data_IF_458122142232
#
_entry.id   IF_458122142232
#
_cell.length_a   1.000
_cell.length_b   1.000
_cell.length_c   1.000
_cell.angle_alpha   90.00
_cell.angle_beta   90.00
_cell.angle_gamma   90.00
#
_symmetry.space_group_name_H-M   'P 1'
#
loop_
_entity.id
_entity.type
_entity.pdbx_description
1 polymer ?
#
# COMPACT_ATOMS: atom_id res chain seq x y z
N UNK A 1 26.72 2.88 4.98
CA UNK A 1 25.83 3.88 5.14
C UNK A 1 25.67 4.99 3.76
N UNK A 2 27.07 5.47 3.17
CA UNK A 2 26.46 6.01 2.22
C UNK A 2 26.15 5.69 0.66
N UNK A 3 26.64 4.33 0.39
CA UNK A 3 25.99 3.70 -0.67
C UNK A 3 24.33 3.37 -0.75
N UNK A 4 23.57 2.98 -0.07
CA UNK A 4 22.21 3.13 0.76
C UNK A 4 21.66 4.32 0.15
N UNK A 5 21.74 5.62 0.70
CA UNK A 5 21.81 6.65 0.26
C UNK A 5 21.64 7.19 -1.01
N UNK A 6 22.76 6.83 -1.57
CA UNK A 6 22.70 7.16 -2.88
C UNK A 6 22.13 6.41 -4.02
N UNK A 7 21.68 5.04 -3.73
CA UNK A 7 20.22 4.08 -4.37
C UNK A 7 18.94 4.62 -4.34
N UNK A 8 18.76 5.59 -2.84
CA UNK A 8 17.44 5.84 -3.01
C UNK A 8 17.52 6.91 -3.60
N UNK A 9 18.41 7.91 -3.44
CA UNK A 9 17.94 9.01 -4.39
C UNK A 9 18.04 8.32 -5.55
N UNK A 10 18.71 7.84 -6.64
CA UNK A 10 19.03 7.48 -7.81
C UNK A 10 17.50 6.77 -8.26
N UNK A 11 16.61 5.96 -7.12
CA UNK A 11 15.58 5.68 -6.91
C UNK A 11 14.25 6.11 -7.35
N UNK A 12 14.75 7.40 -6.53
CA UNK A 12 13.65 8.45 -6.15
C UNK A 12 13.59 9.60 -7.90
N UNK A 13 14.99 9.88 -8.04
CA UNK A 13 14.86 10.38 -9.51
C UNK A 13 14.28 9.77 -10.49
N UNK A 14 14.70 8.41 -10.57
CA UNK A 14 14.39 8.33 -11.59
C UNK A 14 12.37 7.53 -11.57
N UNK A 15 11.96 7.92 -10.37
CA UNK A 15 10.04 7.62 -10.45
C UNK A 15 10.10 9.31 -11.08
N UNK A 16 10.88 10.14 -10.66
CA UNK A 16 10.41 11.60 -11.42
C UNK A 16 10.46 11.81 -12.69
N UNK A 17 11.73 10.83 -13.38
CA UNK A 17 11.75 10.82 -14.92
C UNK A 17 10.98 10.29 -15.62
N UNK A 18 9.58 9.23 -15.32
CA UNK A 18 9.02 8.73 -16.06
C UNK A 18 8.21 10.07 -16.97
N UNK A 19 7.87 10.19 -18.16
CA UNK A 19 7.50 11.33 -19.23
C UNK A 19 5.85 10.84 -18.69
N UNK A 20 5.29 11.90 -18.64
CA UNK A 20 3.85 11.87 -18.57
C UNK A 20 3.44 11.86 -19.89
N UNK A 21 2.68 11.18 -20.11
CA UNK A 21 1.97 11.32 -22.16
C UNK A 21 2.27 11.20 -23.00
N UNK A 22 2.42 10.03 -23.79
CA UNK A 22 2.80 9.79 -25.24
C UNK A 22 0.93 8.75 -25.56
N UNK A 23 0.26 9.86 -26.22
CA UNK A 23 -1.03 9.81 -26.63
C UNK A 23 -0.92 9.57 -28.30
N UNK A 24 -1.23 8.21 -28.30
CA UNK A 24 -1.68 8.03 -30.17
C UNK A 24 -2.26 6.39 -29.97
N UNK A 25 -3.82 6.70 -30.57
CA UNK A 25 -4.40 5.53 -31.19
C UNK A 25 -5.19 4.47 -30.22
N UNK A 26 -6.48 4.74 -30.33
CA UNK A 26 -7.36 3.87 -29.66
C UNK A 26 -7.19 2.82 -29.36
N UNK A 27 -6.58 2.34 -28.22
CA UNK A 27 -5.75 0.83 -28.20
C UNK A 27 -5.77 1.30 -26.32
N UNK A 28 -6.65 1.91 -25.75
CA UNK A 28 -6.41 3.28 -24.91
C UNK A 28 -6.14 2.25 -23.34
N UNK A 29 -6.48 1.02 -22.86
CA UNK A 29 -6.53 0.09 -22.33
C UNK A 29 -4.45 -0.39 -21.82
N UNK A 30 -4.33 0.70 -21.71
CA UNK A 30 -2.84 0.35 -20.73
C UNK A 30 -3.46 0.95 -19.62
N UNK A 31 -2.57 0.22 -18.55
CA UNK A 31 -2.20 0.02 -17.26
C UNK A 31 -1.76 1.59 -16.80
N UNK A 32 -2.59 2.15 -15.44
CA UNK A 32 -2.20 3.35 -14.87
C UNK A 32 -1.62 3.11 -13.76
N UNK A 33 -0.44 3.88 -13.68
CA UNK A 33 0.72 4.45 -12.57
C UNK A 33 0.72 5.54 -12.02
N UNK A 34 0.06 6.25 -10.90
CA UNK A 34 0.01 7.18 -10.77
C UNK A 34 0.68 7.48 -8.83
N UNK A 35 0.98 7.99 -9.15
CA UNK A 35 2.07 8.68 -7.73
C UNK A 35 2.02 9.45 -7.26
N UNK A 36 1.32 9.82 -6.02
CA UNK A 36 1.00 11.17 -5.68
C UNK A 36 1.68 11.24 -4.54
N UNK A 37 2.39 12.74 -4.15
CA UNK A 37 2.72 13.32 -3.15
C UNK A 37 1.59 13.39 -2.63
N UNK A 38 1.82 12.91 -0.61
CA UNK A 38 0.54 13.56 0.32
C UNK A 38 0.57 14.76 0.40
N UNK A 39 -0.32 15.63 -0.28
CA UNK A 39 -0.91 17.12 -0.15
C UNK A 39 -1.84 16.74 0.95
N UNK A 40 -2.26 17.34 2.05
CA UNK A 40 -3.35 17.27 2.38
C UNK A 40 -4.36 16.43 3.46
N UNK A 41 -3.23 15.92 3.55
CA UNK A 41 -3.56 14.53 4.21
C UNK A 41 -4.93 13.44 3.81
N UNK A 42 -4.85 13.44 2.57
CA UNK A 42 -5.40 13.18 1.53
C UNK A 42 -5.22 11.31 1.19
N UNK A 43 -6.17 10.69 1.69
CA UNK A 43 -5.97 9.13 1.75
C UNK A 43 -6.19 8.10 0.25
N UNK A 44 -6.38 9.04 -0.15
CA UNK A 44 -6.31 8.72 -1.98
C UNK A 44 -5.18 8.74 -2.51
N UNK A 45 -4.33 9.39 -1.67
CA UNK A 45 -2.85 9.16 -2.37
C UNK A 45 -2.40 7.81 -1.94
N UNK A 46 -2.58 7.73 -0.54
CA UNK A 46 -1.91 6.19 -0.36
C UNK A 46 -2.60 4.94 -0.98
N UNK A 47 -3.50 5.34 -0.79
CA UNK A 47 -4.59 3.90 -2.24
C UNK A 47 -3.88 3.98 -3.25
N UNK A 48 -3.66 4.72 -4.23
CA UNK A 48 -3.54 5.13 -5.75
C UNK A 48 -1.58 4.43 -5.97
N UNK A 49 -0.78 5.28 -4.94
CA UNK A 49 0.35 5.32 -4.45
C UNK A 49 0.65 3.67 -4.55
N UNK A 50 0.09 2.72 -3.36
CA UNK A 50 -0.24 1.27 -3.39
C UNK A 50 -0.52 0.32 -3.93
N UNK A 51 -1.80 0.64 -5.05
CA UNK A 51 -2.29 -0.04 -6.40
C UNK A 51 -0.80 0.73 -7.61
N UNK A 52 -0.36 1.70 -7.67
CA UNK A 52 0.75 1.65 -8.24
C UNK A 52 2.09 1.01 -8.30
N UNK A 53 2.60 0.89 -6.80
CA UNK A 53 3.32 0.31 -6.49
C UNK A 53 3.31 -1.18 -6.49
N UNK A 54 2.00 -1.97 -6.30
CA UNK A 54 1.27 -3.11 -6.32
C UNK A 54 2.13 -3.76 -7.55
N UNK A 55 1.50 -3.13 -8.90
CA UNK A 55 1.25 -2.79 -10.27
C UNK A 55 2.91 -3.10 -10.46
N UNK A 56 3.40 -2.24 -10.46
CA UNK A 56 4.98 -2.02 -10.53
C UNK A 56 5.92 -3.21 -10.60
N UNK A 57 5.88 -3.39 -9.42
CA UNK A 57 6.52 -4.68 -8.60
C UNK A 57 5.85 -6.27 -9.33
N UNK A 58 4.91 -6.18 -9.08
CA UNK A 58 4.24 -7.35 -10.61
C UNK A 58 4.97 -7.69 -11.66
N UNK A 59 4.46 -6.22 -12.15
CA UNK A 59 5.69 -6.45 -13.59
C UNK A 59 6.36 -6.14 -13.40
N UNK A 60 7.33 -5.57 -13.23
CA UNK A 60 8.78 -6.33 -12.90
C UNK A 60 9.10 -7.38 -12.92
N UNK A 61 8.47 -8.38 -12.35
CA UNK A 61 8.81 -9.54 -11.49
C UNK A 61 8.68 -10.17 -13.06
N UNK A 62 7.53 -10.31 -13.59
CA UNK A 62 6.85 -11.03 -14.17
C UNK A 62 7.48 -10.65 -15.84
N UNK A 63 7.73 -9.58 -16.10
CA UNK A 63 8.30 -9.44 -17.52
C UNK A 63 10.04 -9.19 -17.19
N UNK A 64 10.45 -8.98 -16.16
CA UNK A 64 12.17 -8.48 -16.17
C UNK A 64 12.94 -9.91 -14.85
N UNK A 65 12.19 -10.53 -14.47
CA UNK A 65 12.74 -11.70 -13.21
C UNK A 65 12.41 -12.76 -13.96
N UNK A 66 10.67 -12.97 -13.97
CA UNK A 66 10.55 -14.28 -14.32
C UNK A 66 10.89 -15.12 -15.09
N UNK A 67 11.39 -14.67 -16.56
CA UNK A 67 11.59 -14.81 -17.98
C UNK A 67 13.01 -15.04 -18.02
N UNK A 68 13.67 -14.77 -16.57
CA UNK A 68 15.15 -15.60 -17.00
C UNK A 68 15.46 -16.60 -15.62
N UNK A 69 13.89 -17.18 -15.01
CA UNK A 69 13.64 -18.56 -14.41
C UNK A 69 13.65 -19.95 -15.45
N UNK A 70 13.77 -20.69 -14.84
CA UNK A 70 13.16 -22.27 -15.83
C UNK A 70 11.59 -22.33 -15.55
N UNK A 71 10.80 -22.89 -16.15
CA UNK A 71 9.12 -22.51 -15.69
C UNK A 71 8.93 -23.06 -14.41
N UNK A 72 9.27 -24.27 -13.93
CA UNK A 72 8.77 -24.73 -12.39
C UNK A 72 9.21 -23.58 -11.36
N UNK A 73 10.24 -23.14 -11.44
CA UNK A 73 11.03 -22.08 -10.40
C UNK A 73 10.42 -21.17 -10.34
N UNK A 74 10.19 -20.46 -11.99
CA UNK A 74 9.44 -19.38 -12.31
C UNK A 74 8.00 -19.10 -11.70
N UNK A 75 7.08 -20.00 -11.60
CA UNK A 75 5.68 -20.33 -11.25
C UNK A 75 5.44 -20.35 -9.82
N UNK A 76 6.89 -21.06 -8.93
CA UNK A 76 6.96 -21.29 -7.61
C UNK A 76 7.20 -20.03 -6.64
N UNK A 77 8.38 -19.20 -7.49
CA UNK A 77 8.43 -18.17 -6.85
C UNK A 77 7.76 -16.81 -7.43
N UNK A 78 7.04 -16.65 -8.56
CA UNK A 78 5.68 -15.76 -8.91
C UNK A 78 4.24 -15.86 -7.95
N UNK A 79 4.59 -16.91 -7.73
CA UNK A 79 2.89 -17.45 -6.59
C UNK A 79 4.02 -16.53 -4.81
N UNK A 80 5.40 -16.84 -4.31
CA UNK A 80 5.25 -16.33 -3.34
C UNK A 80 6.01 -14.99 -3.03
N UNK A 81 6.31 -14.06 -4.69
CA UNK A 81 6.82 -13.39 -4.60
C UNK A 81 4.96 -12.28 -5.00
N UNK A 82 4.40 -12.47 -5.32
CA UNK A 82 3.01 -11.89 -5.23
C UNK A 82 2.11 -12.04 -4.19
N UNK A 83 2.31 -12.90 -3.17
CA UNK A 83 2.19 -13.12 -1.95
C UNK A 83 2.64 -11.87 -1.33
N UNK A 84 3.97 -11.99 -0.83
CA UNK A 84 4.53 -10.98 -0.52
C UNK A 84 4.57 -9.33 -0.74
N UNK A 85 4.21 -9.08 -2.10
CA UNK A 85 4.14 -8.41 -2.58
C UNK A 85 2.55 -7.34 -2.52
N UNK A 86 1.43 -8.21 -2.42
CA UNK A 86 0.10 -7.80 -2.23
C UNK A 86 0.30 -7.76 -0.60
N UNK A 87 0.73 -8.81 0.29
CA UNK A 87 0.74 -8.47 1.73
C UNK A 87 1.40 -7.15 2.16
N UNK A 88 2.40 -6.79 1.55
CA UNK A 88 3.57 -5.84 2.41
C UNK A 88 2.83 -4.48 1.24
N UNK A 89 2.33 -4.40 0.46
CA UNK A 89 1.85 -3.46 -0.30
C UNK A 89 0.88 -2.96 0.14
N UNK A 90 -0.40 -3.49 0.70
CA UNK A 90 -1.80 -3.48 1.47
C UNK A 90 -1.39 -3.21 2.60
N UNK A 91 -0.49 -3.53 3.31
CA UNK A 91 -0.24 -3.25 5.29
C UNK A 91 0.50 -2.54 5.39
N UNK A 92 1.54 -1.78 4.20
CA UNK A 92 2.24 -0.43 4.19
C UNK A 92 1.26 0.63 4.19
N UNK A 93 0.22 0.63 2.90
CA UNK A 93 -0.91 1.26 2.84
C UNK A 93 -1.42 1.37 3.68
N UNK A 94 -2.16 0.52 4.64
CA UNK A 94 -2.81 0.70 5.53
C UNK A 94 -2.34 1.57 6.96
N UNK A 95 -0.83 1.42 7.23
CA UNK A 95 -0.39 2.00 8.45
C UNK A 95 0.12 3.55 7.74
N UNK A 96 0.17 3.50 6.41
CA UNK A 96 0.53 5.64 5.63
C UNK A 96 -0.66 6.01 6.39
N UNK A 97 -2.16 5.36 5.91
CA UNK A 97 -3.61 5.58 6.55
C UNK A 97 -3.62 6.36 7.97
N UNK A 98 -3.31 5.58 8.95
CA UNK A 98 -3.22 6.18 10.14
C UNK A 98 -2.14 7.23 10.71
N UNK A 99 -0.65 7.09 9.52
CA UNK A 99 0.36 7.88 10.26
C UNK A 99 -0.33 8.62 9.19
N UNK A 100 -0.80 9.23 8.48
CA UNK A 100 -1.57 10.52 8.03
C UNK A 100 -2.87 11.05 8.98
N UNK A 101 -3.31 10.49 9.22
CA UNK A 101 -4.37 10.69 9.59
C UNK A 101 -4.30 11.56 11.21
N UNK A 102 -3.56 10.31 11.69
CA UNK A 102 -2.59 11.11 13.22
C UNK A 102 -1.91 12.17 13.20
N UNK A 103 -0.87 12.35 12.39
CA UNK A 103 -0.91 13.81 11.94
C UNK A 103 -1.58 14.72 11.75
N UNK A 104 -2.68 14.53 11.12
CA UNK A 104 -3.84 15.77 10.84
C UNK A 104 -4.23 16.14 11.97
N UNK A 105 -4.33 15.53 13.00
CA UNK A 105 -4.96 15.98 14.19
C UNK A 105 -3.72 16.28 14.95
N UNK A 106 -2.49 16.70 15.02
CA UNK A 106 -1.40 17.42 15.72
C UNK A 106 -0.52 15.81 16.37
N UNK A 107 -1.29 14.55 16.42
CA UNK A 107 -0.41 13.33 16.68
C UNK A 107 0.94 12.84 16.15
N UNK A 108 1.42 11.64 16.49
CA UNK A 108 2.69 11.00 16.05
C UNK A 108 2.15 9.10 15.85
N UNK A 109 2.65 9.07 14.86
CA UNK A 109 2.38 7.54 14.37
C UNK A 109 4.02 6.74 14.60
N UNK A 110 4.32 5.88 15.00
CA UNK A 110 5.38 5.48 15.46
C UNK A 110 5.65 4.13 14.39
N UNK A 111 6.66 3.49 13.60
CA UNK A 111 6.62 1.86 13.25
C UNK A 111 7.76 1.55 14.04
N UNK A 112 7.38 0.52 15.23
CA UNK A 112 8.67 0.02 16.00
C UNK A 112 9.68 -0.72 15.29
N UNK A 113 8.80 -1.71 14.50
CA UNK A 113 9.64 -2.53 13.55
C UNK A 113 9.11 -2.85 11.94
N UNK A 114 9.77 -3.05 11.07
CA UNK A 114 9.35 -3.40 9.92
C UNK A 114 8.69 -4.97 9.54
N UNK A 115 8.82 -5.63 10.96
CA UNK A 115 8.94 -7.31 10.72
C UNK A 115 7.46 -7.89 9.99
N UNK A 116 7.42 -9.09 9.13
CA UNK A 116 6.47 -9.89 9.32
C UNK A 116 6.01 -10.50 10.57
N UNK A 117 4.86 -11.50 10.45
CA UNK A 117 4.42 -10.84 10.38
C UNK A 117 3.31 -10.05 10.30
N UNK A 118 3.14 -8.97 11.10
CA UNK A 118 2.46 -7.98 11.94
C UNK A 118 3.42 -6.76 12.13
N UNK A 119 3.21 -5.63 11.81
CA UNK A 119 4.45 -4.51 12.27
C UNK A 119 3.76 -4.17 13.67
N UNK A 120 4.93 -3.30 14.67
CA UNK A 120 4.28 -3.24 15.78
C UNK A 120 4.54 -1.60 15.79
N UNK A 121 3.49 -0.74 15.43
CA UNK A 121 3.01 0.63 15.42
C UNK A 121 2.55 0.94 16.96
N UNK A 122 2.87 2.51 17.33
CA UNK A 122 2.09 3.36 18.41
C UNK A 122 1.57 4.23 17.49
N UNK A 123 0.59 4.60 18.13
CA UNK A 123 -0.03 6.15 17.92
C UNK A 123 -0.14 7.08 18.67
N UNK A 124 0.37 7.85 19.19
CA UNK A 124 -0.01 9.10 20.27
C UNK A 124 -0.94 10.13 19.55
N UNK A 125 -2.23 10.26 20.17
CA UNK A 125 -2.66 11.69 20.19
C UNK A 125 -3.20 12.54 20.98
N UNK A 126 -2.93 13.93 20.85
CA UNK A 126 -2.76 14.81 21.81
C UNK A 126 -4.18 14.44 22.95
N UNK A 127 -4.39 14.28 24.15
CA UNK A 127 -5.03 14.13 25.31
C UNK A 127 -6.30 14.86 24.82
N UNK A 128 -6.08 16.29 24.30
CA UNK A 128 -8.00 17.29 24.13
C UNK A 128 -8.07 17.06 22.71
N UNK A 129 -8.12 15.39 21.88
CA UNK A 129 -8.85 15.50 20.67
C UNK A 129 -10.20 14.91 20.86
N UNK A 130 -11.13 15.29 19.95
CA UNK A 130 -12.14 14.97 20.33
C UNK A 130 -12.44 12.91 20.07
N UNK A 131 -13.48 12.47 20.59
CA UNK A 131 -13.43 10.95 20.27
C UNK A 131 -13.93 11.08 18.43
N UNK A 132 -14.74 11.72 17.70
CA UNK A 132 -14.39 11.65 16.13
C UNK A 132 -13.00 11.30 15.66
N UNK A 133 -11.99 12.37 15.74
CA UNK A 133 -11.08 12.19 15.55
C UNK A 133 -10.14 11.48 15.96
N UNK A 134 -10.25 10.97 17.56
CA UNK A 134 -9.83 9.57 17.72
C UNK A 134 -9.90 8.45 16.47
N UNK A 135 -11.27 8.28 16.42
CA UNK A 135 -11.88 7.38 15.60
C UNK A 135 -11.77 7.18 14.12
N UNK A 136 -11.34 8.50 13.92
CA UNK A 136 -10.90 8.53 12.17
C UNK A 136 -9.37 8.19 11.90
N UNK A 137 -8.57 8.35 13.27
CA UNK A 137 -7.51 8.42 13.28
C UNK A 137 -6.98 6.57 13.10
N UNK A 138 -8.04 5.90 14.34
CA UNK A 138 -7.73 4.19 14.08
C UNK A 138 -8.47 3.87 12.80
N UNK A 139 -9.80 4.55 12.39
CA UNK A 139 -9.52 3.85 10.97
C UNK A 139 -9.57 4.03 10.01
N UNK A 140 -8.09 4.52 9.89
CA UNK A 140 -7.59 5.42 8.59
C UNK A 140 -7.07 4.44 7.67
N UNK A 141 -6.40 3.47 8.14
CA UNK A 141 -6.03 2.20 7.65
C UNK A 141 -6.97 1.89 7.02
N UNK A 142 -8.14 0.95 7.67
CA UNK A 142 -9.18 0.23 7.05
C UNK A 142 -9.81 1.49 5.77
N UNK A 143 -10.23 2.96 5.81
CA UNK A 143 -9.91 3.16 4.86
C UNK A 143 -9.38 3.39 3.46
N UNK A 144 -7.59 3.45 3.48
CA UNK A 144 -7.40 2.90 2.35
C UNK A 144 -6.99 1.98 1.88
N UNK A 145 -7.58 1.35 2.45
CA UNK A 145 -7.73 -0.71 2.05
C UNK A 145 -9.52 -0.61 1.23
N UNK A 146 -10.03 -0.04 1.89
CA UNK A 146 -11.52 0.68 1.36
C UNK A 146 -11.35 1.24 -0.21
N UNK A 147 -10.99 2.62 0.18
CA UNK A 147 -10.62 3.13 -1.32
C UNK A 147 -9.67 2.20 -1.96
N UNK A 148 -8.52 1.30 -2.22
CA UNK A 148 -8.19 0.74 -2.92
C UNK A 148 -8.74 -0.46 -3.45
N UNK A 149 -9.46 -1.14 -2.56
CA UNK A 149 -10.55 -1.97 -3.42
C UNK A 149 -11.50 -1.59 -4.59
N UNK A 150 -12.12 -0.27 -3.76
CA UNK A 150 -12.61 0.22 -4.94
C UNK A 150 -12.39 1.24 -5.91
N UNK A 151 -11.51 1.67 -5.73
CA UNK A 151 -10.44 1.58 -7.26
C UNK A 151 -10.34 0.92 -8.17
N UNK A 152 -9.71 -0.44 -7.44
CA UNK A 152 -9.65 -1.74 -8.42
C UNK A 152 -10.77 -2.30 -9.09
N UNK A 153 -11.87 -2.23 -8.12
CA UNK A 153 -13.09 -2.59 -8.95
C UNK A 153 -13.59 -1.68 -10.14
N UNK A 154 -13.87 0.18 -9.99
CA UNK A 154 -13.91 1.04 -11.07
C UNK A 154 -13.55 0.78 -12.12
N UNK A 155 -11.84 0.48 -12.00
CA UNK A 155 -10.64 0.18 -13.30
C UNK A 155 -11.31 -1.36 -13.44
N UNK A 156 -11.31 -2.36 -13.34
CA UNK A 156 -12.17 -3.42 -13.45
C UNK A 156 -13.29 -3.20 -14.69
N UNK A 157 -14.59 -2.32 -13.79
CA UNK A 157 -15.51 -2.28 -14.70
C UNK A 157 -14.92 -1.46 -15.88
N UNK A 158 -14.48 -0.27 -15.81
CA UNK A 158 -13.87 0.82 -16.86
C UNK A 158 -13.01 0.05 -17.46
N UNK A 159 -12.39 -0.75 -17.30
CA UNK A 159 -11.59 -1.77 -18.23
C UNK A 159 -12.01 -2.93 -18.80
N UNK A 160 -13.16 -3.15 -18.98
CA UNK A 160 -13.79 -4.46 -18.86
C UNK A 160 -13.09 -5.62 -18.98
N UNK A 161 -12.56 -5.79 -17.64
CA UNK A 161 -11.72 -7.06 -17.07
C UNK A 161 -10.31 -7.23 -17.24
N UNK A 162 -9.79 -6.35 -18.09
CA UNK A 162 -8.70 -6.46 -18.98
C UNK A 162 -7.34 -6.71 -17.70
N UNK A 163 -7.77 -5.97 -16.54
CA UNK A 163 -6.50 -6.18 -15.29
C UNK A 163 -7.24 -6.91 -14.33
N UNK A 164 -7.41 -8.08 -14.70
CA UNK A 164 -8.22 -8.98 -13.81
C UNK A 164 -7.30 -9.65 -12.37
N UNK A 165 -5.91 -9.29 -12.57
CA UNK A 165 -4.94 -9.72 -11.61
C UNK A 165 -5.09 -8.83 -10.32
N UNK A 166 -5.64 -8.06 -10.47
CA UNK A 166 -5.32 -6.75 -9.65
C UNK A 166 -6.62 -6.79 -8.58
N UNK A 167 -7.79 -7.86 -9.16
CA UNK A 167 -8.20 -7.65 -8.21
C UNK A 167 -7.71 -9.03 -6.75
N UNK A 168 -7.21 -9.97 -7.20
CA UNK A 168 -6.55 -10.24 -5.89
C UNK A 168 -5.79 -9.27 -4.73
N UNK A 169 -4.93 -8.28 -5.37
CA UNK A 169 -4.92 -7.62 -4.16
C UNK A 169 -6.21 -6.43 -3.46
N UNK A 170 -7.70 -6.02 -4.18
CA UNK A 170 -8.67 -5.88 -3.53
C UNK A 170 -9.39 -6.51 -2.79
N UNK A 171 -9.35 -8.40 -3.04
CA UNK A 171 -9.76 -9.02 -2.12
C UNK A 171 -8.56 -9.05 -1.03
N UNK A 172 -7.66 -8.82 -0.80
CA UNK A 172 -7.06 -9.18 0.14
C UNK A 172 -6.99 -7.47 0.88
N UNK A 173 -7.05 -6.41 0.35
CA UNK A 173 -7.43 -5.12 1.33
C UNK A 173 -9.11 -5.81 2.34
N UNK A 174 -10.11 -5.75 1.19
CA UNK A 174 -11.39 -6.35 2.22
C UNK A 174 -11.23 -7.27 3.51
N UNK A 175 -10.14 -8.53 3.27
CA UNK A 175 -9.92 -8.91 3.85
C UNK A 175 -9.38 -8.75 5.49
N UNK A 176 -8.69 -7.15 5.59
CA UNK A 176 -8.05 -6.62 5.86
C UNK A 176 -8.47 -6.56 7.37
N UNK A 177 -10.23 -6.26 7.35
CA UNK A 177 -10.58 -5.68 8.34
C UNK A 177 -10.81 -6.64 9.36
N UNK A 178 -11.90 -7.87 8.66
CA UNK A 178 -12.65 -9.13 9.55
C UNK A 178 -10.69 -9.86 10.18
N UNK A 179 -9.82 -9.94 9.24
CA UNK A 179 -9.14 -10.89 10.12
C UNK A 179 -8.37 -9.82 11.37
N UNK A 180 -8.52 -8.34 11.36
CA UNK A 180 -7.20 -7.45 12.32
C UNK A 180 -8.35 -7.47 13.25
N UNK A 181 -9.62 -7.33 12.98
CA UNK A 181 -11.12 -7.82 14.26
C UNK A 181 -10.98 -9.37 15.08
N UNK A 182 -10.70 -10.00 14.10
CA UNK A 182 -10.68 -11.27 14.68
C UNK A 182 -9.47 -11.61 15.59
N UNK A 183 -7.97 -10.82 15.15
CA UNK A 183 -6.77 -11.24 15.99
C UNK A 183 -6.81 -9.85 16.75
N UNK A 184 -7.88 -9.23 17.33
CA UNK A 184 -7.47 -7.93 18.41
C UNK A 184 -7.12 -9.13 20.05
N UNK A 185 -5.84 -8.88 20.00
CA UNK A 185 -5.23 -8.59 21.67
C UNK A 185 -5.79 -7.77 22.24
N UNK A 186 -5.88 -8.11 23.41
CA UNK A 186 -5.78 -7.01 24.65
C UNK A 186 -5.01 -6.56 24.87
N UNK A 187 -4.54 -5.08 25.06
CA UNK A 187 -3.05 -5.10 25.46
C UNK A 187 -3.19 -4.31 26.46
N UNK A 188 -2.93 -4.32 27.88
CA UNK A 188 -2.47 -3.60 29.05
C UNK A 188 -1.94 -1.84 28.71
N UNK A 189 -2.77 -1.52 28.99
CA UNK A 189 -2.32 0.47 28.64
C UNK A 189 -1.69 0.75 29.76
N UNK A 190 -0.92 0.15 30.60
CA UNK A 190 0.11 0.11 31.80
C UNK A 190 1.33 -0.34 31.50
N UNK A 191 1.46 -1.22 30.66
CA UNK A 191 2.60 -1.74 30.28
C UNK A 191 3.49 -0.92 29.43
N UNK A 192 4.43 -0.85 29.66
CA UNK A 192 5.61 0.19 28.93
C UNK A 192 6.08 -0.18 27.63
N UNK A 193 5.67 0.75 26.59
CA UNK A 193 6.18 0.43 25.16
C UNK A 193 7.54 -0.37 25.63
N UNK A 194 8.51 -1.75 25.25
CA UNK A 194 9.23 -2.42 25.03
C UNK A 194 10.16 -2.23 23.68
#
# INVERSE_FOLDING_TARGET
MKLVQGLFLAFLVALCCIPASALAQDSSWRRQYDFGAYTQFDLRNSSGNAISTHRLLQDVFRTQIKPHMGEKSGNITAGIYSFATTYLTMLWSHEFGHSLRAKQVGGQFKIHNFGLPIPYTTMHLPSTISLTDKSLSVTAGFEVNSLSAQQIQQEFVAQNGIYNEALGFAFANRLMYPLYSFLIVPRNPKEKDT
#
